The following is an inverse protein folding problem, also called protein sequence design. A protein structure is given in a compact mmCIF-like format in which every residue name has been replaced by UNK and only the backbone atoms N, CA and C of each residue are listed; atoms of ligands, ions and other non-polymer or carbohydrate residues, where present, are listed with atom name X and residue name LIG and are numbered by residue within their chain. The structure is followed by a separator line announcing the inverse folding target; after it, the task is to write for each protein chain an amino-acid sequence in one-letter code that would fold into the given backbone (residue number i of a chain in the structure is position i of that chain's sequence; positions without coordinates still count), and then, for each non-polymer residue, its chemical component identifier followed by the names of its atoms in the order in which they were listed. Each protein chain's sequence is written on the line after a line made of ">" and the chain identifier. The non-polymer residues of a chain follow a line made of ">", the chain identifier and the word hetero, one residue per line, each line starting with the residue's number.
data_IF_545893531138
#
_entry.id   IF_545893531138
#
_cell.length_a   1.000
_cell.length_b   1.000
_cell.length_c   1.000
_cell.angle_alpha   90.00
_cell.angle_beta   90.00
_cell.angle_gamma   90.00
#
_symmetry.space_group_name_H-M   'P 1'
#
loop_
_entity.id
_entity.type
_entity.pdbx_description
1 polymer ?
#
# COMPACT_ATOMS: atom_id res chain seq x y z
N UNK A 1 -10.90 28.17 8.71
CA UNK A 1 -10.73 26.42 8.39
C UNK A 1 -11.13 26.63 6.78
N UNK A 2 -10.16 26.34 5.90
CA UNK A 2 -9.35 26.05 4.46
C UNK A 2 -9.17 24.84 4.36
N UNK A 3 -9.74 23.86 3.54
CA UNK A 3 -9.31 22.89 2.82
C UNK A 3 -8.91 23.50 1.54
N UNK A 4 -7.64 22.51 1.22
CA UNK A 4 -6.68 23.06 0.22
C UNK A 4 -5.45 21.99 -0.47
N UNK A 5 -4.99 22.03 -1.34
CA UNK A 5 -3.92 21.74 -1.95
C UNK A 5 -2.81 21.51 -0.71
N UNK A 6 -1.82 20.81 -0.96
CA UNK A 6 -0.63 21.24 -0.06
C UNK A 6 0.14 21.73 -1.29
N UNK A 7 1.35 22.05 -0.41
CA UNK A 7 2.01 22.95 -0.94
C UNK A 7 3.84 22.66 -0.26
N UNK A 8 4.66 22.73 -1.24
CA UNK A 8 6.06 22.66 -0.01
C UNK A 8 6.66 23.37 1.21
N UNK A 9 5.46 24.55 1.17
CA UNK A 9 5.37 25.30 2.35
C UNK A 9 4.83 24.81 3.49
N UNK A 10 3.70 23.55 3.18
CA UNK A 10 3.32 22.87 4.72
C UNK A 10 4.10 22.02 5.21
N UNK A 11 5.41 21.48 4.90
CA UNK A 11 6.20 20.58 5.09
C UNK A 11 6.84 20.64 6.07
N UNK A 12 7.28 21.81 6.94
CA UNK A 12 7.25 21.80 7.97
C UNK A 12 6.70 21.40 9.44
N UNK A 13 5.56 22.07 9.20
CA UNK A 13 4.35 21.50 9.86
C UNK A 13 4.10 20.08 9.73
N UNK A 14 3.74 19.58 8.96
CA UNK A 14 3.47 18.28 8.72
C UNK A 14 4.84 17.58 9.18
N UNK A 15 5.52 17.69 8.97
CA UNK A 15 6.64 16.67 9.67
C UNK A 15 6.49 16.83 11.41
N UNK A 16 6.46 18.20 12.11
CA UNK A 16 6.19 18.09 13.34
C UNK A 16 4.72 17.53 13.84
N UNK A 17 3.73 17.87 13.09
CA UNK A 17 2.22 17.06 13.58
C UNK A 17 2.90 15.45 13.45
N UNK A 18 3.26 14.72 12.20
CA UNK A 18 3.99 13.22 12.33
C UNK A 18 4.75 12.95 13.95
N UNK A 19 5.75 13.98 14.19
CA UNK A 19 6.47 13.50 15.11
C UNK A 19 5.95 13.83 16.45
N UNK A 20 4.84 14.36 16.54
CA UNK A 20 4.32 14.54 17.72
C UNK A 20 3.21 13.78 18.31
N UNK A 21 2.40 13.15 16.85
CA UNK A 21 1.87 11.59 16.67
C UNK A 21 2.15 10.46 17.44
N UNK A 22 3.74 10.43 17.02
CA UNK A 22 4.23 9.27 17.92
C UNK A 22 4.05 8.23 17.34
N UNK A 23 3.59 7.56 16.33
CA UNK A 23 3.00 6.16 15.57
C UNK A 23 4.71 6.18 15.02
N UNK A 24 4.49 4.63 14.95
CA UNK A 24 5.83 3.72 14.67
C UNK A 24 5.87 3.51 12.74
N UNK A 25 5.37 4.64 12.46
CA UNK A 25 5.59 4.89 10.89
C UNK A 25 6.47 5.90 10.21
N UNK A 26 7.31 5.40 9.42
CA UNK A 26 8.21 6.69 8.90
C UNK A 26 7.85 7.90 8.04
N UNK A 27 7.72 9.20 7.93
CA UNK A 27 7.31 10.29 7.48
C UNK A 27 7.32 9.82 5.92
N UNK A 28 6.68 10.30 5.28
CA UNK A 28 6.34 9.51 3.78
C UNK A 28 7.50 10.99 2.87
N UNK A 29 7.95 10.44 2.46
CA UNK A 29 8.47 11.07 0.48
C UNK A 29 6.99 12.15 0.16
N UNK A 30 6.92 12.97 0.03
CA UNK A 30 5.89 13.99 0.10
C UNK A 30 6.26 14.73 -1.65
N UNK A 31 7.63 14.17 -2.03
CA UNK A 31 8.08 14.55 -3.21
C UNK A 31 7.90 13.69 -4.46
N UNK A 32 7.36 12.31 -3.52
CA UNK A 32 6.87 10.89 -4.60
C UNK A 32 6.20 11.30 -5.62
N UNK A 33 5.49 10.80 -6.77
CA UNK A 33 4.76 10.98 -7.53
C UNK A 33 4.05 9.95 -7.69
N UNK A 34 4.34 8.90 -6.60
CA UNK A 34 3.35 7.38 -6.12
C UNK A 34 1.91 8.65 -5.48
N UNK A 35 2.33 9.42 -4.54
CA UNK A 35 1.35 10.24 -3.69
C UNK A 35 0.17 11.03 -4.87
N UNK A 36 -0.91 10.58 -4.97
CA UNK A 36 -1.91 10.90 -6.12
C UNK A 36 -2.77 12.45 -5.61
N UNK A 37 -2.68 12.53 -4.04
CA UNK A 37 -3.74 13.52 -3.66
C UNK A 37 -3.31 13.66 -1.99
N UNK A 38 -3.04 14.78 -1.95
CA UNK A 38 -2.15 15.61 -1.15
C UNK A 38 -3.05 16.55 -0.43
N UNK A 39 -3.97 16.59 0.34
CA UNK A 39 -5.09 17.72 0.84
C UNK A 39 -4.17 18.06 2.55
N UNK A 40 -4.38 19.53 2.61
CA UNK A 40 -4.61 19.84 4.05
C UNK A 40 -5.26 21.02 4.40
N UNK A 41 -5.69 20.54 5.59
CA UNK A 41 -6.88 21.33 6.55
C UNK A 41 -5.91 22.76 7.33
N UNK A 42 -5.73 23.82 6.67
CA UNK A 42 -5.82 25.42 7.41
C UNK A 42 -6.87 25.95 8.21
N UNK A 43 -6.02 26.69 9.16
CA UNK A 43 -6.41 27.07 10.49
C UNK A 43 -6.50 28.50 9.99
N UNK A 44 -7.05 29.49 10.56
CA UNK A 44 -7.60 31.14 10.14
C UNK A 44 -5.87 31.61 10.54
N UNK A 45 -4.90 30.68 11.43
CA UNK A 45 -3.63 31.46 11.14
C UNK A 45 -2.59 31.34 9.83
N UNK A 46 -3.23 30.75 9.09
CA UNK A 46 -2.87 30.34 7.61
C UNK A 46 -2.12 28.62 7.86
N UNK A 47 -1.85 28.21 8.91
CA UNK A 47 -1.03 27.06 9.43
C UNK A 47 -1.76 25.35 9.06
N UNK A 48 -0.92 24.54 8.31
CA UNK A 48 -2.03 23.75 8.10
C UNK A 48 -1.75 22.81 9.37
N UNK A 49 -3.08 22.84 9.77
CA UNK A 49 -3.45 21.66 11.20
C UNK A 49 -3.36 20.32 11.38
N UNK A 50 -3.90 19.82 10.02
CA UNK A 50 -4.55 17.87 9.92
C UNK A 50 -4.27 17.88 7.64
N UNK A 51 -3.56 16.74 7.37
CA UNK A 51 -3.60 16.31 6.16
C UNK A 51 -3.78 14.97 5.76
N UNK A 52 -4.35 14.90 4.68
CA UNK A 52 -4.78 13.58 4.11
C UNK A 52 -3.91 13.52 3.26
N UNK A 53 -3.29 12.18 3.10
CA UNK A 53 -2.12 11.81 2.55
C UNK A 53 -2.62 10.74 1.46
N UNK A 54 -2.48 10.31 -0.36
CA UNK A 54 -3.33 9.17 -0.66
C UNK A 54 -2.30 8.79 -1.25
N UNK A 55 -1.13 7.63 -0.92
CA UNK A 55 -0.41 6.85 -1.86
C UNK A 55 -1.30 5.81 -2.73
N UNK A 56 -0.61 5.86 -4.28
CA UNK A 56 -1.06 4.64 -5.13
C UNK A 56 -0.62 3.14 -4.23
N UNK A 57 -1.30 2.07 -4.65
CA UNK A 57 -0.53 0.63 -3.99
C UNK A 57 -1.89 0.06 -5.16
N UNK A 58 -1.13 -1.42 -5.23
CA UNK A 58 -2.09 -2.67 -6.27
C UNK A 58 -2.13 -3.81 -5.41
N UNK A 59 -3.59 -4.41 -5.66
CA UNK A 59 -3.93 -5.26 -4.83
C UNK A 59 -3.68 -6.58 -6.40
N UNK A 60 -3.12 -7.55 -5.77
CA UNK A 60 -2.85 -8.69 -6.41
C UNK A 60 -3.33 -9.60 -6.16
N UNK A 61 -4.64 -10.69 -7.37
CA UNK A 61 -5.05 -11.58 -7.56
C UNK A 61 -3.94 -12.84 -7.85
N UNK A 62 -3.90 -13.82 -7.14
CA UNK A 62 -3.66 -15.10 -8.01
C UNK A 62 -4.50 -16.11 -8.25
N UNK A 63 -4.49 -16.11 -9.79
CA UNK A 63 -5.78 -17.21 -9.78
C UNK A 63 -4.33 -18.59 -10.52
N UNK A 64 -4.61 -19.32 -9.79
CA UNK A 64 -3.89 -20.89 -10.25
C UNK A 64 -5.08 -21.85 -10.55
N UNK A 65 -4.59 -22.33 -12.55
CA UNK A 65 -5.46 -23.74 -11.96
C UNK A 65 -4.98 -24.94 -11.70
N UNK A 66 -5.79 -25.81 -10.91
CA UNK A 66 -5.36 -27.01 -10.18
C UNK A 66 -4.93 -28.27 -11.01
N UNK A 67 -5.68 -27.95 -12.39
CA UNK A 67 -4.85 -29.33 -13.16
C UNK A 67 -4.11 -28.96 -14.25
N UNK A 68 -3.28 -27.60 -14.01
CA UNK A 68 -2.05 -27.50 -14.66
C UNK A 68 -1.19 -28.24 -14.76
N UNK A 69 -0.16 -29.31 -14.88
CA UNK A 69 0.62 -29.90 -14.11
C UNK A 69 0.25 -30.78 -13.04
N UNK A 70 1.71 -30.73 -12.61
CA UNK A 70 2.00 -31.60 -11.20
C UNK A 70 2.11 -30.67 -10.29
N UNK A 71 2.00 -31.05 -8.92
CA UNK A 71 2.36 -29.59 -7.69
C UNK A 71 3.64 -29.17 -7.93
N UNK A 72 4.97 -29.70 -8.36
CA UNK A 72 6.87 -29.27 -8.68
C UNK A 72 5.98 -28.25 -9.60
N UNK A 73 5.72 -28.64 -11.23
CA UNK A 73 5.42 -27.86 -12.03
C UNK A 73 4.94 -26.40 -11.80
N UNK A 74 2.91 -26.80 -11.32
CA UNK A 74 2.79 -25.23 -11.02
C UNK A 74 3.85 -24.66 -9.55
N UNK A 75 3.81 -24.88 -8.95
CA UNK A 75 5.11 -24.05 -7.98
C UNK A 75 6.05 -23.47 -8.56
N UNK A 76 6.87 -24.17 -9.63
CA UNK A 76 7.95 -23.44 -10.45
C UNK A 76 7.10 -22.34 -11.40
N UNK A 77 6.14 -22.92 -11.97
CA UNK A 77 5.14 -21.74 -12.65
C UNK A 77 4.81 -20.62 -11.84
N UNK A 78 4.72 -20.84 -10.43
CA UNK A 78 4.44 -19.30 -9.14
C UNK A 78 5.49 -18.71 -8.69
N UNK A 79 6.45 -19.43 -9.05
CA UNK A 79 7.98 -18.56 -8.75
C UNK A 79 8.44 -17.74 -10.07
N UNK A 80 7.69 -18.32 -11.10
CA UNK A 80 8.56 -17.84 -12.87
C UNK A 80 7.18 -15.94 -12.98
N UNK A 81 5.93 -16.48 -12.59
CA UNK A 81 5.18 -15.63 -12.24
C UNK A 81 5.59 -14.58 -11.30
N UNK A 82 5.59 -14.94 -10.24
CA UNK A 82 6.30 -14.00 -9.24
C UNK A 82 7.18 -13.03 -9.44
N UNK A 83 8.27 -13.78 -9.66
CA UNK A 83 9.46 -12.78 -10.41
C UNK A 83 9.09 -12.00 -11.75
N UNK A 84 8.23 -12.16 -12.60
CA UNK A 84 7.75 -11.73 -13.54
C UNK A 84 6.97 -10.51 -13.45
N UNK A 85 6.08 -10.81 -12.61
CA UNK A 85 4.99 -9.62 -11.94
C UNK A 85 5.75 -8.30 -10.77
N UNK A 86 7.07 -8.49 -10.32
CA UNK A 86 7.31 -8.15 -9.59
C UNK A 86 8.39 -6.74 -10.64
N UNK A 87 8.57 -7.56 -11.26
CA UNK A 87 9.37 -6.21 -12.79
C UNK A 87 8.68 -5.54 -13.06
N UNK A 88 7.39 -6.38 -13.40
CA UNK A 88 6.34 -5.36 -14.28
C UNK A 88 5.56 -4.41 -13.31
N UNK A 89 5.80 -4.76 -12.15
CA UNK A 89 4.65 -3.56 -11.41
C UNK A 89 6.57 -2.69 -10.64
N UNK A 90 7.34 -2.48 -10.84
CA UNK A 90 8.40 -1.95 -10.34
C UNK A 90 8.57 -1.09 -11.81
N UNK A 91 8.68 -1.82 -13.22
CA UNK A 91 8.82 -0.89 -14.34
C UNK A 91 7.23 -0.04 -14.80
N UNK A 92 6.17 -0.14 -13.42
CA UNK A 92 5.18 0.59 -13.58
C UNK A 92 5.32 2.10 -12.31
N UNK A 93 6.06 1.61 -11.54
CA UNK A 93 6.83 2.88 -10.09
C UNK A 93 6.08 2.59 -9.45
N UNK A 94 5.57 0.88 -8.90
CA UNK A 94 4.77 0.80 -7.85
C UNK A 94 5.90 0.35 -6.90
N UNK A 95 5.66 1.02 -5.77
CA UNK A 95 6.88 0.37 -4.59
C UNK A 95 6.38 -0.88 -3.59
N UNK A 96 4.62 -1.17 -3.65
CA UNK A 96 3.90 -2.16 -3.05
C UNK A 96 2.84 -2.70 -3.71
N UNK A 97 2.56 -3.77 -3.07
CA UNK A 97 1.33 -4.50 -3.83
C UNK A 97 1.11 -5.54 -2.19
N UNK A 98 -0.22 -5.65 -2.43
CA UNK A 98 -1.04 -6.40 -1.21
C UNK A 98 -1.66 -7.64 -1.84
N UNK A 99 -1.66 -7.90 -0.72
CA UNK A 99 -3.00 -9.93 -1.16
C UNK A 99 -3.69 -9.69 -0.34
N UNK A 100 -5.22 -10.22 -0.45
CA UNK A 100 -5.33 -10.38 0.99
C UNK A 100 -6.33 -12.24 0.93
N UNK A 101 -5.89 -12.65 1.84
CA UNK A 101 -5.52 -14.59 1.19
C UNK A 101 -6.71 -14.33 2.60
N UNK A 102 -7.74 -15.79 1.94
CA UNK A 102 -8.85 -15.91 2.92
C UNK A 102 -8.21 -16.84 3.82
N UNK A 103 -8.69 -16.58 5.09
CA UNK A 103 -8.31 -16.75 6.12
C UNK A 103 -7.46 -18.80 6.35
N UNK A 104 -8.41 -19.36 5.76
CA UNK A 104 -7.87 -21.15 5.73
C UNK A 104 -6.62 -21.40 4.71
N UNK A 105 -6.81 -20.10 3.87
CA UNK A 105 -5.28 -19.98 2.65
C UNK A 105 -4.03 -19.32 3.27
N UNK A 106 -4.28 -17.95 4.11
CA UNK A 106 -3.57 -17.57 4.72
C UNK A 106 -2.58 -18.10 5.77
N UNK A 107 -3.23 -19.45 6.65
CA UNK A 107 -2.82 -20.42 7.22
C UNK A 107 -1.70 -21.32 6.57
N UNK A 108 -2.13 -21.90 5.49
CA UNK A 108 -1.10 -22.95 4.42
C UNK A 108 -0.35 -22.41 3.71
N UNK A 109 -0.62 -21.19 2.75
CA UNK A 109 0.13 -20.79 1.85
C UNK A 109 1.06 -19.37 2.35
N UNK A 110 0.66 -18.74 3.74
CA UNK A 110 1.54 -17.62 3.62
C UNK A 110 2.83 -17.69 4.31
N UNK A 111 2.90 -18.99 4.35
CA UNK A 111 4.36 -19.57 5.25
C UNK A 111 5.23 -19.05 3.52
N UNK A 112 4.61 -19.84 2.56
CA UNK A 112 5.53 -19.13 1.04
C UNK A 112 5.51 -17.88 0.45
N UNK A 113 4.39 -16.91 1.18
CA UNK A 113 4.46 -15.92 0.68
C UNK A 113 5.78 -15.21 1.33
N UNK A 114 5.69 -15.39 2.76
CA UNK A 114 6.53 -14.85 3.34
C UNK A 114 8.32 -15.31 3.08
N UNK A 115 8.20 -16.41 2.48
CA UNK A 115 9.38 -16.92 1.99
C UNK A 115 9.99 -16.22 0.53
N UNK A 116 9.13 -15.58 -0.04
CA UNK A 116 9.11 -14.92 -1.22
C UNK A 116 8.82 -13.47 -1.30
N UNK A 117 9.21 -13.12 0.20
CA UNK A 117 9.32 -11.62 0.53
C UNK A 117 8.39 -10.71 1.18
N UNK A 118 7.17 -11.27 0.81
CA UNK A 118 6.06 -11.05 1.44
C UNK A 118 5.79 -10.45 2.98
N UNK A 119 5.66 -9.25 3.46
CA UNK A 119 5.80 -9.06 4.86
C UNK A 119 4.03 -9.39 5.06
N UNK A 120 3.71 -10.14 6.29
CA UNK A 120 2.24 -9.59 7.06
C UNK A 120 2.34 -9.32 8.40
N UNK A 121 1.70 -8.05 8.26
CA UNK A 121 1.46 -6.87 9.91
C UNK A 121 0.52 -7.21 10.32
N UNK A 122 0.62 -7.87 11.23
CA UNK A 122 -0.68 -8.01 12.29
C UNK A 122 -1.02 -6.67 13.52
N UNK A 123 -0.31 -5.50 13.24
CA UNK A 123 0.00 -4.68 14.53
C UNK A 123 -0.74 -3.33 13.72
N UNK A 124 -1.21 -3.48 12.40
CA UNK A 124 -2.08 -2.65 11.81
C UNK A 124 -3.64 -2.99 11.46
N UNK A 125 -4.62 -2.45 11.60
CA UNK A 125 -6.06 -3.45 11.61
C UNK A 125 -6.42 -2.80 10.15
N UNK A 126 -6.35 -3.06 9.33
CA UNK A 126 -6.80 -2.57 7.86
C UNK A 126 -8.24 -2.09 7.95
N UNK A 127 -8.47 -0.85 7.38
CA UNK A 127 -9.92 -0.28 7.22
C UNK A 127 -10.07 -0.09 5.69
N UNK A 128 -11.11 -0.64 4.86
CA UNK A 128 -11.37 -0.32 3.22
C UNK A 128 -12.69 0.43 3.06
N UNK A 129 -12.33 1.50 2.54
CA UNK A 129 -13.63 2.32 2.33
C UNK A 129 -14.06 1.85 0.55
N UNK A 130 -15.07 1.76 -0.06
CA UNK A 130 -15.71 1.85 -1.41
C UNK A 130 -16.15 3.02 -2.08
N UNK A 131 -15.46 3.62 -2.90
CA UNK A 131 -15.60 5.02 -3.14
C UNK A 131 -16.73 5.28 -4.25
N UNK A 132 -16.96 3.86 -4.97
CA UNK A 132 -17.73 4.25 -5.41
C UNK A 132 -18.96 2.56 -5.39
N UNK A 133 -20.22 3.45 -4.87
CA UNK A 133 -21.19 2.12 -4.97
C UNK A 133 -21.40 1.18 -5.81
N UNK A 134 -21.00 0.16 -5.68
CA UNK A 134 -21.81 -1.04 -7.03
C UNK A 134 -23.16 -0.59 -7.63
N UNK A 135 -23.42 0.06 -8.25
CA UNK A 135 -24.72 0.18 -8.91
C UNK A 135 -25.53 -1.26 -9.58
#
# INVERSE_FOLDING_TARGET
>A
MLIREYTEADLGALRQMHARQGFDYAFPDLADPIFVSKLVVEDDAGRAVMASLARLTCEIYLLADPGAGNPRERYARLLALHQAGERDLLARGLDDAHAWLPPPIATRFGRRLQILGWVRDDAWTPYCRRLKTSG
#
